data_IF_674921696933
#
_entry.id   IF_674921696933
#
_cell.length_a   1.000
_cell.length_b   1.000
_cell.length_c   1.000
_cell.angle_alpha   90.00
_cell.angle_beta   90.00
_cell.angle_gamma   90.00
#
_symmetry.space_group_name_H-M   'P 1'
#
loop_
_entity.id
_entity.type
_entity.pdbx_description
1 polymer ?
#
# COMPACT_ATOMS: atom_id res chain seq x y z
N UNK A 1 -15.27 -2.18 14.37
CA UNK A 1 -15.15 -3.80 14.51
C UNK A 1 -14.94 -4.44 12.99
N UNK A 2 -14.07 -5.31 13.10
CA UNK A 2 -14.06 -5.50 11.59
C UNK A 2 -14.11 -7.59 11.38
N UNK A 3 -14.54 -7.71 10.63
CA UNK A 3 -15.33 -8.71 10.13
C UNK A 3 -14.67 -9.45 9.08
N UNK A 4 -13.92 -10.72 8.73
CA UNK A 4 -13.46 -11.82 7.61
C UNK A 4 -14.94 -12.27 7.06
N UNK A 5 -15.22 -11.89 5.87
CA UNK A 5 -16.48 -12.66 4.92
C UNK A 5 -16.05 -13.95 4.77
N UNK A 6 -16.76 -14.77 5.29
CA UNK A 6 -16.73 -16.10 5.09
C UNK A 6 -17.86 -16.86 3.56
N UNK A 7 -19.09 -16.46 3.38
CA UNK A 7 -20.03 -16.46 2.51
C UNK A 7 -20.72 -15.20 2.12
N UNK A 8 -20.09 -14.83 1.07
CA UNK A 8 -21.04 -13.92 0.14
C UNK A 8 -22.46 -13.96 -0.90
N UNK A 9 -22.89 -14.90 -1.02
CA UNK A 9 -23.54 -15.75 -2.02
C UNK A 9 -24.92 -15.38 -1.75
N UNK A 10 -25.50 -14.63 -0.55
CA UNK A 10 -26.70 -14.25 -0.59
C UNK A 10 -26.68 -13.00 -0.78
N UNK A 11 -27.48 -11.90 -1.46
CA UNK A 11 -27.50 -10.76 -1.70
C UNK A 11 -27.66 -9.50 -0.88
N UNK A 12 -28.31 -10.21 0.56
CA UNK A 12 -28.95 -8.77 1.78
C UNK A 12 -27.86 -9.73 2.53
N UNK A 13 -27.44 -10.86 3.26
CA UNK A 13 -26.73 -11.16 4.07
C UNK A 13 -25.29 -12.07 4.15
N UNK A 14 -25.03 -10.98 4.55
CA UNK A 14 -22.72 -12.30 4.24
C UNK A 14 -23.08 -12.99 6.01
N UNK A 15 -22.22 -13.78 5.69
CA UNK A 15 -21.92 -15.04 6.61
C UNK A 15 -20.56 -14.35 7.11
N UNK A 16 -20.22 -13.78 8.11
CA UNK A 16 -19.00 -13.83 8.47
C UNK A 16 -18.35 -14.03 9.89
N UNK A 17 -17.17 -13.86 9.97
CA UNK A 17 -16.57 -13.95 11.63
C UNK A 17 -15.54 -12.88 12.22
N UNK A 18 -15.85 -12.92 13.67
CA UNK A 18 -15.36 -12.13 14.29
C UNK A 18 -13.77 -12.45 14.70
N UNK A 19 -12.89 -11.05 15.24
CA UNK A 19 -11.80 -11.13 15.84
C UNK A 19 -12.08 -12.81 17.07
N UNK A 20 -12.70 -12.71 17.81
CA UNK A 20 -12.98 -13.72 18.89
C UNK A 20 -13.39 -15.08 17.88
N UNK A 21 -13.69 -15.19 16.95
CA UNK A 21 -13.91 -16.36 16.10
C UNK A 21 -15.23 -16.94 15.55
N UNK A 22 -16.35 -15.63 16.46
CA UNK A 22 -17.72 -15.76 16.90
C UNK A 22 -18.08 -15.78 15.15
N UNK A 23 -19.31 -16.66 14.76
CA UNK A 23 -19.77 -16.63 13.37
C UNK A 23 -21.21 -16.18 13.40
N UNK A 24 -21.05 -14.94 12.45
CA UNK A 24 -22.88 -14.45 12.35
C UNK A 24 -23.19 -14.21 11.06
N UNK A 25 -23.81 -13.76 11.03
CA UNK A 25 -24.82 -13.16 9.44
C UNK A 25 -24.69 -11.09 9.50
N UNK A 26 -24.65 -10.66 8.88
CA UNK A 26 -24.67 -9.05 8.67
C UNK A 26 -25.23 -8.71 7.57
N UNK A 27 -26.04 -7.55 7.62
CA UNK A 27 -26.27 -7.54 6.32
C UNK A 27 -25.45 -6.28 5.60
N UNK A 28 -25.42 -7.00 4.17
CA UNK A 28 -24.40 -6.41 3.25
C UNK A 28 -23.98 -4.94 2.78
N UNK A 29 -25.21 -4.25 3.05
CA UNK A 29 -25.50 -2.82 2.62
C UNK A 29 -25.05 -2.32 4.38
N UNK A 30 -24.90 -2.73 5.06
CA UNK A 30 -24.24 -2.05 6.40
C UNK A 30 -22.66 -2.57 6.79
N UNK A 31 -22.22 -3.04 5.51
CA UNK A 31 -20.67 -3.13 5.44
C UNK A 31 -20.03 -2.81 4.21
N UNK A 32 -18.63 -2.29 4.84
CA UNK A 32 -17.66 -1.67 3.82
C UNK A 32 -17.01 -2.69 3.77
N UNK A 33 -16.48 -3.12 2.56
CA UNK A 33 -15.00 -3.65 1.99
C UNK A 33 -13.81 -2.97 3.06
N UNK A 34 -12.64 -3.43 3.41
CA UNK A 34 -11.96 -3.15 4.23
C UNK A 34 -11.10 -2.51 3.44
N UNK A 35 -11.36 -0.94 2.72
CA UNK A 35 -10.79 -0.29 1.99
C UNK A 35 -9.23 -0.30 2.42
N UNK A 36 -8.05 -0.58 1.98
CA UNK A 36 -6.65 -1.14 2.14
C UNK A 36 -6.40 0.57 2.79
N UNK A 37 -6.44 0.64 4.09
CA UNK A 37 -6.12 2.10 5.00
C UNK A 37 -4.81 2.69 4.33
N UNK A 38 -4.88 3.97 3.97
CA UNK A 38 -4.00 4.51 4.00
C UNK A 38 -3.03 4.59 2.80
N UNK A 39 -1.83 4.37 2.93
CA UNK A 39 -1.55 4.59 1.10
C UNK A 39 -1.10 3.10 0.39
N UNK A 40 -1.62 1.85 1.20
CA UNK A 40 -1.56 0.55 0.71
C UNK A 40 -2.59 0.58 -0.17
N UNK A 41 -3.56 1.51 -0.30
CA UNK A 41 -4.48 1.39 -1.78
C UNK A 41 -4.19 1.86 -2.99
N UNK A 42 -2.51 2.26 -2.78
CA UNK A 42 -2.15 2.50 -4.04
C UNK A 42 -1.10 1.93 -4.42
N UNK A 43 -0.84 0.91 -6.06
CA UNK A 43 0.34 0.02 -6.13
C UNK A 43 0.85 0.23 -6.39
N UNK A 44 1.61 2.17 -6.29
CA UNK A 44 2.88 2.32 -6.46
C UNK A 44 3.64 2.25 -5.20
N UNK A 45 2.79 2.36 -3.98
CA UNK A 45 3.25 2.12 -2.74
C UNK A 45 3.71 0.70 -2.46
N UNK A 46 4.97 0.52 -2.24
CA UNK A 46 5.82 -0.95 -2.06
C UNK A 46 5.99 -1.22 -0.08
N UNK A 47 5.58 -0.62 0.46
CA UNK A 47 5.51 -0.36 1.84
C UNK A 47 7.27 -0.40 2.27
N UNK A 48 7.29 -1.92 3.31
CA UNK A 48 8.53 -1.99 3.82
C UNK A 48 9.15 -3.12 2.59
N UNK A 49 9.56 -1.94 1.84
CA UNK A 49 11.14 -2.62 0.56
C UNK A 49 12.26 -1.76 0.68
N UNK A 50 13.30 -2.89 0.63
CA UNK A 50 14.85 -1.92 0.52
C UNK A 50 15.23 -1.68 -0.99
N UNK A 51 16.08 -0.33 -0.02
CA UNK A 51 16.53 0.24 -1.44
C UNK A 51 16.92 -0.62 -2.47
N UNK A 52 17.32 -1.63 -2.49
CA UNK A 52 18.05 -2.44 -3.61
C UNK A 52 17.02 -3.20 -4.31
N UNK A 53 16.00 -4.12 -3.65
CA UNK A 53 14.75 -4.51 -3.98
C UNK A 53 14.23 -3.00 -5.21
N UNK A 54 13.71 -1.74 -4.67
CA UNK A 54 13.40 -1.01 -5.57
C UNK A 54 14.32 -0.74 -6.55
N UNK A 55 15.37 -0.82 -6.88
CA UNK A 55 16.63 -0.60 -7.64
C UNK A 55 16.09 -1.61 -8.65
N UNK A 56 16.37 -2.87 -8.23
CA UNK A 56 16.14 -4.07 -9.29
C UNK A 56 14.79 -3.88 -9.96
N UNK A 57 13.46 -3.89 -9.25
CA UNK A 57 12.25 -3.54 -9.92
C UNK A 57 11.87 -2.73 -10.56
N UNK A 58 12.82 -1.30 -10.58
CA UNK A 58 12.56 -0.31 -11.29
C UNK A 58 13.27 -0.60 -12.70
N UNK A 59 14.43 -1.25 -12.54
CA UNK A 59 15.08 -1.08 -13.58
C UNK A 59 14.82 -2.46 -14.35
N UNK A 60 14.19 -3.23 -14.14
CA UNK A 60 13.25 -4.34 -14.76
C UNK A 60 12.33 -4.14 -15.33
N UNK A 61 11.46 -2.88 -15.05
CA UNK A 61 10.39 -2.92 -15.21
C UNK A 61 11.10 -1.79 -16.67
N UNK A 62 12.32 -1.33 -16.75
CA UNK A 62 12.65 -0.10 -17.79
C UNK A 62 12.27 1.09 -18.40
N UNK A 63 10.93 1.34 -17.89
CA UNK A 63 10.33 2.52 -17.98
C UNK A 63 10.98 3.88 -17.63
N UNK A 64 11.53 4.98 -18.53
CA UNK A 64 11.31 6.16 -17.78
C UNK A 64 10.43 6.56 -17.21
N UNK A 65 10.75 7.35 -15.95
CA UNK A 65 9.68 8.21 -14.71
C UNK A 65 9.11 6.78 -14.12
N UNK A 66 9.36 5.78 -14.39
CA UNK A 66 8.53 4.95 -13.29
C UNK A 66 9.03 5.20 -11.99
N UNK A 67 7.97 4.98 -10.86
CA UNK A 67 8.33 5.04 -9.39
C UNK A 67 7.89 4.15 -8.39
N UNK A 68 7.96 4.21 -7.33
CA UNK A 68 7.76 3.55 -6.02
C UNK A 68 8.15 4.36 -4.99
N UNK A 69 7.07 4.18 -3.94
CA UNK A 69 7.48 4.88 -2.90
C UNK A 69 7.17 3.60 -1.65
N UNK A 70 8.33 3.88 -0.48
CA UNK A 70 8.57 2.91 0.47
C UNK A 70 8.78 3.62 1.66
N UNK A 71 9.09 2.47 2.64
CA UNK A 71 9.37 3.40 4.04
C UNK A 71 10.98 3.09 4.17
N UNK A 72 11.00 4.35 4.36
CA UNK A 72 12.10 5.12 4.67
C UNK A 72 13.19 3.25 5.72
N UNK A 73 14.52 3.72 5.92
CA UNK A 73 14.59 3.15 6.59
C UNK A 73 14.90 3.65 7.94
N UNK A 74 15.25 4.96 7.83
CA UNK A 74 14.39 5.96 8.94
C UNK A 74 12.97 5.67 9.61
N UNK A 75 12.45 5.38 11.04
CA UNK A 75 11.13 5.43 10.90
C UNK A 75 10.32 6.76 11.04
N UNK A 76 8.89 6.01 10.36
CA UNK A 76 8.54 7.31 10.19
C UNK A 76 8.91 8.49 8.86
N UNK A 77 9.87 8.05 8.34
CA UNK A 77 9.65 8.44 6.85
C UNK A 77 9.57 7.72 5.69
N UNK A 78 8.96 8.27 4.53
CA UNK A 78 9.16 7.18 3.65
C UNK A 78 10.10 7.88 2.42
N UNK A 79 9.76 7.22 1.03
CA UNK A 79 11.26 7.14 0.19
C UNK A 79 10.71 7.02 -1.19
N UNK A 80 10.59 7.92 -2.02
CA UNK A 80 10.41 7.85 -3.38
C UNK A 80 11.23 7.33 -4.07
N UNK A 81 11.54 6.35 -4.89
CA UNK A 81 12.43 5.90 -6.22
C UNK A 81 12.12 6.12 -7.18
N UNK A 82 12.89 6.59 -7.70
CA UNK A 82 12.88 7.28 -9.30
C UNK A 82 13.48 6.64 -10.41
N UNK A 83 12.90 5.76 -11.21
CA UNK A 83 13.75 5.72 -12.40
C UNK A 83 14.10 6.52 -13.51
N UNK A 84 14.89 7.11 -13.99
CA UNK A 84 15.15 7.64 -14.87
C UNK A 84 16.63 7.35 -15.52
N UNK A 85 16.45 7.93 -17.37
CA UNK A 85 17.29 7.38 -18.08
C UNK A 85 18.13 9.32 -18.20
N UNK A 86 17.94 9.47 -17.92
CA UNK A 86 18.86 11.43 -18.02
C UNK A 86 20.29 11.22 -17.80
N UNK A 87 21.25 11.37 -18.38
CA UNK A 87 22.07 11.12 -18.96
C UNK A 87 22.99 9.49 -18.59
N UNK A 88 22.19 8.81 -17.69
CA UNK A 88 22.27 7.50 -17.82
C UNK A 88 21.41 6.68 -16.91
N UNK A 89 20.83 5.62 -17.65
CA UNK A 89 20.18 4.68 -16.41
C UNK A 89 20.52 4.64 -14.97
N UNK A 90 19.58 4.81 -14.18
CA UNK A 90 19.61 5.34 -12.39
C UNK A 90 18.48 5.14 -11.98
N UNK A 91 18.46 4.80 -10.76
CA UNK A 91 18.00 4.99 -9.70
C UNK A 91 17.65 6.25 -9.01
N UNK A 92 16.98 7.08 -8.40
CA UNK A 92 16.97 8.32 -7.52
C UNK A 92 16.62 8.20 -6.33
N UNK A 93 16.95 8.50 -5.18
CA UNK A 93 16.16 8.47 -4.01
C UNK A 93 16.02 9.75 -3.40
N UNK A 94 14.77 9.95 -3.18
CA UNK A 94 14.15 11.03 -2.46
C UNK A 94 13.62 11.12 -0.91
N UNK A 95 13.89 11.78 0.02
CA UNK A 95 13.35 11.38 1.41
C UNK A 95 12.09 12.52 1.22
N UNK A 96 10.79 11.82 1.41
CA UNK A 96 9.86 12.93 1.49
C UNK A 96 9.62 12.92 3.27
N UNK A 97 9.51 14.25 3.44
CA UNK A 97 9.89 14.54 4.60
C UNK A 97 8.27 15.37 5.11
N UNK A 98 7.82 15.49 6.19
CA UNK A 98 6.67 15.60 7.27
C UNK A 98 7.24 17.51 7.57
N UNK A 99 6.40 18.48 7.13
CA UNK A 99 6.65 20.20 7.28
C UNK A 99 6.78 19.90 9.35
N UNK A 100 6.40 21.19 9.40
CA UNK A 100 6.76 21.20 11.36
C UNK A 100 4.71 20.71 11.43
N UNK A 101 3.52 21.23 10.85
CA UNK A 101 2.77 20.58 11.08
C UNK A 101 2.31 19.28 10.75
N UNK A 102 3.25 18.50 10.19
CA UNK A 102 2.88 16.65 9.97
C UNK A 102 2.56 16.79 8.70
N UNK A 103 2.32 17.69 7.69
CA UNK A 103 2.12 17.33 6.53
C UNK A 103 3.32 16.75 5.30
N UNK A 104 2.90 15.85 4.41
CA UNK A 104 4.24 15.17 3.96
C UNK A 104 4.43 16.24 2.38
#
# INVERSE_FOLDING_TARGET
VEYEVIDDSQEHWWKVKDENGSVGYIPSNYVKEKETIGLQKYEWYVGEMSRQRAESLLKQEDKEGCFVVRNSSTKGMYTLSLYTKVNHPQTKHYHIKQNARGEF
#
